data_IF_569954328078
#
_entry.id   IF_569954328078
#
_cell.length_a   1.000
_cell.length_b   1.000
_cell.length_c   1.000
_cell.angle_alpha   90.00
_cell.angle_beta   90.00
_cell.angle_gamma   90.00
#
_symmetry.space_group_name_H-M   'P 1'
#
loop_
_entity.id
_entity.type
_entity.pdbx_description
1 polymer ?
#
# COMPACT_ATOMS: atom_id res chain seq x y z
N UNK A 1 1.10 -8.19 -13.06
CA UNK A 1 2.09 -9.13 -13.89
C UNK A 1 2.96 -7.92 -14.35
N UNK A 2 4.13 -7.95 -14.60
CA UNK A 2 5.33 -7.25 -14.89
C UNK A 2 5.35 -6.13 -14.60
N UNK A 3 5.15 -5.54 -13.43
CA UNK A 3 5.18 -4.53 -12.16
C UNK A 3 6.48 -4.16 -13.00
N UNK A 4 7.69 -4.96 -12.94
CA UNK A 4 9.54 -4.23 -12.92
C UNK A 4 9.48 -3.69 -14.76
N UNK A 5 8.14 -4.06 -15.42
CA UNK A 5 8.42 -3.53 -16.66
C UNK A 5 7.76 -2.26 -16.93
N UNK A 6 7.66 -1.58 -15.84
CA UNK A 6 6.91 -0.16 -15.83
C UNK A 6 5.23 -0.44 -15.71
N UNK A 7 4.69 -1.12 -14.51
CA UNK A 7 3.81 -1.27 -14.46
C UNK A 7 2.85 -1.80 -15.07
N UNK A 8 2.82 -2.73 -16.13
CA UNK A 8 2.06 -2.98 -17.70
C UNK A 8 1.04 -4.07 -17.19
N UNK A 9 0.67 -4.72 -16.44
CA UNK A 9 -0.35 -5.04 -15.76
C UNK A 9 -1.84 -4.22 -14.75
N UNK A 10 -0.48 -3.38 -13.98
CA UNK A 10 -1.77 -2.40 -13.67
C UNK A 10 -2.45 -1.54 -14.21
N UNK A 11 -1.55 -0.85 -15.35
CA UNK A 11 -2.07 -0.08 -16.72
C UNK A 11 -3.34 -0.76 -17.48
N UNK A 12 -2.66 -2.12 -17.60
CA UNK A 12 -3.91 -2.93 -18.40
C UNK A 12 -5.26 -3.48 -17.90
N UNK A 13 -5.43 -3.66 -16.01
CA UNK A 13 -6.39 -3.78 -15.97
C UNK A 13 -6.53 -2.14 -15.18
N UNK A 14 -6.19 -1.30 -15.17
CA UNK A 14 -7.08 0.25 -15.23
C UNK A 14 -7.51 0.82 -16.35
N UNK A 15 -6.93 0.29 -16.94
CA UNK A 15 -7.60 0.29 -19.02
C UNK A 15 -8.98 -0.84 -19.26
N UNK A 16 -8.66 -1.60 -19.00
CA UNK A 16 -9.84 -3.05 -19.38
C UNK A 16 -10.40 -3.59 -17.75
N UNK A 17 -10.59 -2.77 -16.73
CA UNK A 17 -11.47 -3.12 -15.43
C UNK A 17 -12.37 -4.41 -15.81
N UNK A 18 -12.65 -5.24 -14.70
CA UNK A 18 -13.51 -6.23 -15.16
C UNK A 18 -14.75 -6.12 -14.19
N UNK A 19 -14.44 -4.69 -13.22
CA UNK A 19 -15.62 -3.86 -12.41
C UNK A 19 -15.45 -2.43 -13.31
N UNK A 20 -16.29 -1.40 -13.07
CA UNK A 20 -16.10 -0.22 -13.25
C UNK A 20 -15.64 0.60 -12.17
N UNK A 21 -14.44 1.38 -12.87
CA UNK A 21 -13.40 2.25 -11.59
C UNK A 21 -14.57 2.70 -10.55
N UNK A 22 -15.84 3.29 -10.69
CA UNK A 22 -15.74 4.22 -10.11
C UNK A 22 -16.84 3.15 -8.99
N UNK A 23 -16.72 2.19 -9.01
CA UNK A 23 -17.04 1.00 -8.02
C UNK A 23 -16.14 0.98 -7.01
N UNK A 24 -15.00 0.66 -7.28
CA UNK A 24 -13.66 0.63 -6.40
C UNK A 24 -13.62 2.16 -5.38
N UNK A 25 -13.49 1.45 -4.19
CA UNK A 25 -13.49 2.41 -3.24
C UNK A 25 -12.09 2.97 -2.56
N UNK A 26 -11.37 1.93 -2.63
CA UNK A 26 -9.97 2.23 -2.66
C UNK A 26 -8.60 1.02 -3.33
N UNK A 27 -7.99 1.46 -3.48
CA UNK A 27 -7.28 0.23 -3.86
C UNK A 27 -5.61 0.52 -3.11
N UNK A 28 -5.77 -1.21 -2.48
CA UNK A 28 -4.70 -0.93 -1.47
C UNK A 28 -3.63 -2.28 -1.49
N UNK A 29 -2.70 -1.12 -2.05
CA UNK A 29 -1.24 -2.05 -2.29
C UNK A 29 -0.55 -2.33 -1.17
N UNK A 30 0.29 -3.20 -1.39
CA UNK A 30 1.17 -4.28 -0.74
C UNK A 30 2.21 -4.64 -1.11
N UNK A 31 3.41 -4.39 -0.57
CA UNK A 31 5.07 -4.44 -1.44
C UNK A 31 5.98 -4.10 -0.47
N UNK A 32 7.51 -4.88 -1.00
CA UNK A 32 8.51 -4.49 -0.15
C UNK A 32 8.07 -4.50 1.21
N UNK A 33 7.17 -5.59 1.87
CA UNK A 33 6.62 -5.64 3.22
C UNK A 33 8.13 -6.07 3.83
N UNK A 34 8.95 -7.13 4.17
CA UNK A 34 10.06 -7.96 4.97
C UNK A 34 11.17 -7.43 5.42
N UNK A 35 11.51 -5.68 5.55
CA UNK A 35 12.62 -4.64 5.67
C UNK A 35 12.06 -4.58 6.88
N UNK A 36 11.34 -3.59 7.94
CA UNK A 36 11.22 -2.95 8.50
C UNK A 36 10.90 -4.39 10.09
N UNK A 37 11.33 -4.24 10.50
CA UNK A 37 11.04 -4.70 12.49
C UNK A 37 9.84 -4.99 12.60
N UNK A 38 9.64 -6.15 13.39
CA UNK A 38 7.91 -5.56 14.08
C UNK A 38 8.12 -4.24 15.25
N UNK A 39 6.80 -4.02 15.50
CA UNK A 39 6.56 -2.45 15.96
C UNK A 39 7.03 -1.09 15.60
N UNK A 40 7.75 -1.13 14.23
CA UNK A 40 7.41 -0.31 13.48
C UNK A 40 6.86 0.55 13.38
N UNK A 41 6.77 2.04 12.96
CA UNK A 41 5.85 3.02 12.64
C UNK A 41 5.13 2.10 10.97
N UNK A 42 4.26 2.70 10.89
CA UNK A 42 3.81 2.48 9.39
C UNK A 42 3.56 4.05 8.43
N UNK A 43 3.98 3.64 7.31
CA UNK A 43 4.07 4.71 6.16
C UNK A 43 2.83 4.58 5.83
N UNK A 44 2.30 5.58 4.98
CA UNK A 44 1.15 6.09 4.49
C UNK A 44 1.81 6.49 2.79
N UNK A 45 2.04 5.82 1.68
CA UNK A 45 2.33 5.86 0.57
C UNK A 45 0.93 6.86 -0.60
N UNK A 46 0.61 7.33 -0.76
CA UNK A 46 -0.21 8.37 -1.34
C UNK A 46 -0.94 9.24 0.12
N UNK A 47 -0.35 9.48 0.84
CA UNK A 47 -0.65 10.35 1.93
C UNK A 47 -1.33 11.63 1.13
N UNK A 48 -2.01 12.60 1.42
CA UNK A 48 -2.41 13.67 1.13
C UNK A 48 -3.40 13.43 -0.10
N UNK A 49 -3.11 12.61 -1.05
CA UNK A 49 -4.15 12.07 -2.16
C UNK A 49 -5.02 11.45 -2.13
N UNK A 50 -5.81 11.39 -1.25
CA UNK A 50 -7.18 10.78 -1.24
C UNK A 50 -7.86 11.25 -0.16
N UNK A 51 -9.11 11.36 -0.18
CA UNK A 51 -9.81 12.01 1.25
C UNK A 51 -9.98 10.59 2.27
N UNK A 52 -9.70 9.72 2.18
CA UNK A 52 -9.31 8.51 3.23
C UNK A 52 -8.62 8.65 4.03
N UNK A 53 -7.64 9.10 4.22
CA UNK A 53 -6.24 9.19 5.11
C UNK A 53 -6.52 9.14 6.83
N UNK A 54 -7.27 10.22 6.78
CA UNK A 54 -7.95 10.43 8.34
C UNK A 54 -8.71 8.64 8.81
N UNK A 55 -9.29 7.95 7.54
CA UNK A 55 -10.19 6.92 8.39
C UNK A 55 -8.70 5.36 7.98
N UNK A 56 -7.97 5.80 7.24
CA UNK A 56 -6.63 4.74 7.40
C UNK A 56 -6.10 4.93 8.62
N UNK A 57 -5.71 6.05 9.22
CA UNK A 57 -4.97 6.15 10.71
C UNK A 57 -6.04 5.65 11.78
N UNK A 58 -7.31 5.90 11.31
CA UNK A 58 -8.06 5.83 12.87
C UNK A 58 -8.29 3.61 12.61
N UNK A 59 -8.23 3.29 11.91
CA UNK A 59 -8.12 1.87 11.43
C UNK A 59 -6.96 1.87 11.89
N UNK A 60 -5.42 2.27 11.69
CA UNK A 60 -4.37 1.59 12.28
C UNK A 60 -4.22 1.50 13.34
N UNK A 61 -4.46 2.77 14.29
CA UNK A 61 -4.99 3.39 15.65
C UNK A 61 -5.44 2.65 16.68
N UNK A 62 -6.66 2.09 15.83
CA UNK A 62 -6.96 0.33 16.29
C UNK A 62 -6.51 -0.25 16.29
N UNK A 63 -5.60 -0.51 15.30
CA UNK A 63 -5.11 -1.93 15.24
C UNK A 63 -3.39 -2.00 16.23
N UNK A 64 -3.91 -1.30 17.05
CA UNK A 64 -2.40 -0.87 17.34
C UNK A 64 -0.79 -0.10 16.80
N UNK A 65 -1.35 0.38 15.62
CA UNK A 65 -0.14 0.74 14.43
C UNK A 65 -0.06 2.45 15.01
N UNK A 66 1.12 2.62 14.83
CA UNK A 66 1.59 4.00 14.82
C UNK A 66 1.85 4.62 13.50
N UNK A 67 1.24 5.79 12.93
CA UNK A 67 1.82 5.97 11.60
C UNK A 67 2.53 6.96 11.63
N UNK A 68 3.92 6.94 10.51
CA UNK A 68 4.71 7.94 10.37
C UNK A 68 3.61 9.24 9.63
N UNK A 69 3.47 10.22 10.55
CA UNK A 69 3.36 11.46 9.79
C UNK A 69 3.67 12.19 8.64
N UNK A 70 5.27 12.11 8.10
CA UNK A 70 5.48 12.69 7.49
C UNK A 70 4.97 12.08 5.04
N UNK A 71 5.18 12.99 4.81
CA UNK A 71 4.85 12.54 3.23
C UNK A 71 5.96 12.09 2.32
N UNK A 72 7.00 11.88 3.18
CA UNK A 72 8.13 11.60 1.91
C UNK A 72 8.31 10.77 1.43
N UNK A 73 7.26 9.55 2.42
CA UNK A 73 7.37 8.14 1.62
C UNK A 73 6.24 8.25 -0.13
N UNK A 74 6.13 9.44 0.15
CA UNK A 74 5.74 9.59 -1.27
C UNK A 74 6.44 9.52 -2.41
N UNK A 75 7.55 9.97 -2.33
CA UNK A 75 8.44 9.48 -3.12
C UNK A 75 8.12 8.22 -3.94
N UNK A 76 7.63 6.91 -3.53
CA UNK A 76 7.72 5.90 -4.10
C UNK A 76 6.04 5.81 -4.47
N UNK A 77 5.30 6.32 -4.53
CA UNK A 77 4.10 7.07 -5.03
C UNK A 77 3.95 6.24 -6.71
N UNK A 78 4.67 6.38 -7.57
CA UNK A 78 4.02 6.44 -8.88
C UNK A 78 5.41 4.88 -9.52
N UNK A 79 5.71 3.99 -7.95
CA UNK A 79 6.49 3.12 -7.57
C UNK A 79 5.82 1.52 -8.08
N UNK A 80 4.70 2.21 -7.77
CA UNK A 80 3.74 0.74 -7.20
C UNK A 80 2.34 0.55 -7.77
N UNK A 81 1.79 -0.55 -8.50
CA UNK A 81 1.06 -0.81 -8.99
C UNK A 81 -0.54 0.28 -8.80
N UNK A 82 -0.85 0.38 -7.55
CA UNK A 82 -1.80 1.64 -7.51
C UNK A 82 -2.10 2.61 -7.89
N UNK A 83 -0.52 3.07 -8.78
CA UNK A 83 -0.67 4.49 -9.00
C UNK A 83 -1.47 4.18 -10.49
N UNK A 84 -1.31 3.23 -11.14
CA UNK A 84 -2.24 2.80 -12.60
C UNK A 84 -3.46 2.96 -12.30
N UNK A 85 -4.37 2.82 -11.21
CA UNK A 85 -5.57 2.83 -10.61
C UNK A 85 -5.81 4.65 -10.49
N UNK A 86 -4.92 4.94 -9.06
CA UNK A 86 -4.78 6.43 -9.30
C UNK A 86 -4.83 7.40 -10.32
N UNK A 87 -4.29 7.12 -11.41
CA UNK A 87 -3.93 8.06 -12.68
C UNK A 87 -5.79 8.11 -13.34
N UNK A 88 -6.37 6.88 -13.05
CA UNK A 88 -7.79 7.04 -13.37
C UNK A 88 -8.92 7.38 -12.29
N UNK A 89 -8.10 8.31 -11.18
CA UNK A 89 -9.45 8.71 -9.96
C UNK A 89 -9.82 7.63 -9.38
N UNK A 90 -9.17 6.50 -9.13
CA UNK A 90 -9.30 5.46 -8.03
C UNK A 90 -8.48 5.89 -7.32
N UNK A 91 -9.18 5.86 -5.75
CA UNK A 91 -8.17 6.02 -4.50
C UNK A 91 -7.02 4.83 -4.10
N UNK A 92 -6.09 5.56 -4.08
CA UNK A 92 -5.24 4.27 -4.55
C UNK A 92 -4.20 4.84 -3.22
N UNK A 93 -3.71 3.63 -2.29
CA UNK A 93 -2.73 3.93 -0.95
C UNK A 93 -1.77 3.01 -0.98
N UNK A 94 -0.33 2.54 -0.82
CA UNK A 94 0.23 1.47 -0.01
C UNK A 94 0.80 1.94 1.29
N UNK A 95 0.37 0.94 1.85
CA UNK A 95 -0.02 1.15 3.40
C UNK A 95 1.40 0.66 4.46
N UNK A 96 2.25 0.26 5.11
CA UNK A 96 3.37 -0.75 5.84
C UNK A 96 4.30 0.02 6.39
N UNK A 97 5.24 -0.79 7.56
CA UNK A 97 5.82 -0.33 8.14
C UNK A 97 7.41 -0.43 7.39
N UNK A 98 7.73 -1.18 6.35
CA UNK A 98 9.10 -0.47 5.18
C UNK A 98 9.83 0.29 5.03
N UNK A 99 8.06 1.68 4.73
CA UNK A 99 8.64 2.85 4.27
C UNK A 99 8.71 4.33 5.17
N UNK A 100 8.09 3.46 6.24
CA UNK A 100 8.65 4.22 7.34
C UNK A 100 9.43 4.96 8.29
N UNK A 101 10.60 4.19 7.88
CA UNK A 101 12.03 4.56 7.95
C UNK A 101 12.54 4.50 6.58
N UNK A 102 12.71 5.80 6.38
CA UNK A 102 13.36 5.60 4.65
C UNK A 102 15.13 5.39 4.62
N UNK A 103 15.58 5.31 6.15
CA UNK A 103 17.26 4.98 6.01
C UNK A 103 17.14 3.59 5.94
N UNK A 104 16.09 3.08 6.77
CA UNK A 104 16.45 0.99 6.65
C UNK A 104 16.19 1.18 5.11
N UNK A 105 14.76 1.54 4.38
CA UNK A 105 14.61 1.91 2.94
C UNK A 105 16.09 1.76 1.68
N UNK A 106 16.33 2.87 2.05
CA UNK A 106 17.76 3.00 1.32
C UNK A 106 19.14 2.09 0.96
N UNK A 107 18.88 1.92 2.30
CA UNK A 107 20.02 0.75 2.57
C UNK A 107 19.81 -0.19 2.14
N UNK A 108 18.25 -1.08 2.31
CA UNK A 108 18.03 -2.24 1.42
C UNK A 108 18.38 -2.07 0.00
N UNK A 109 17.53 -0.89 -0.85
CA UNK A 109 17.57 -0.56 -2.11
C UNK A 109 18.93 -0.36 -2.24
N UNK A 110 20.06 -0.18 -2.01
CA UNK A 110 21.64 -0.19 -2.33
C UNK A 110 22.17 -1.15 -1.83
N UNK A 111 21.36 -2.16 -1.39
CA UNK A 111 22.45 -3.56 -0.75
C UNK A 111 21.47 -4.90 -1.96
N UNK A 112 20.73 -5.79 -1.03
CA UNK A 112 19.73 -6.60 -1.66
C UNK A 112 18.82 -6.48 -2.60
N UNK A 113 18.51 -5.70 -2.84
CA UNK A 113 16.99 -5.38 -3.93
C UNK A 113 17.48 -5.85 -5.01
N UNK A 114 16.83 -6.56 -5.94
CA UNK A 114 16.96 -7.04 -6.56
C UNK A 114 18.45 -7.69 -7.41
N UNK A 115 19.08 -8.43 -5.65
CA UNK A 115 20.53 -8.55 -5.93
C UNK A 115 19.93 -10.15 -5.89
N UNK A 116 21.27 -10.82 -5.67
CA UNK A 116 21.17 -12.24 -5.62
C UNK A 116 21.03 -12.63 -4.22
N UNK A 117 21.02 -11.65 -3.19
CA UNK A 117 21.04 -11.91 -1.57
C UNK A 117 19.58 -11.24 -1.45
N UNK A 118 18.50 -10.69 -2.02
CA UNK A 118 17.31 -10.67 -1.90
C UNK A 118 16.10 -11.63 -2.27
N UNK A 119 16.87 -12.66 -1.31
CA UNK A 119 15.90 -14.37 -0.88
C UNK A 119 15.19 -14.26 0.75
N UNK A 120 14.17 -15.12 0.88
CA UNK A 120 13.59 -15.22 2.09
C UNK A 120 14.72 -16.61 2.55
N UNK A 121 14.95 -16.30 3.33
CA UNK A 121 15.87 -17.31 4.49
C UNK A 121 15.48 -17.33 6.11
N UNK A 122 16.12 -18.41 6.66
CA UNK A 122 15.76 -18.92 7.98
C UNK A 122 15.95 -17.70 9.10
N UNK A 123 16.71 -16.91 8.42
CA UNK A 123 17.00 -15.26 9.27
C UNK A 123 16.31 -14.15 9.26
N UNK A 124 15.55 -14.00 8.01
CA UNK A 124 14.73 -12.79 7.75
C UNK A 124 13.82 -13.15 8.67
N UNK A 125 13.84 -11.63 9.34
CA UNK A 125 12.78 -11.02 10.40
C UNK A 125 11.29 -10.88 9.77
N UNK A 126 10.78 -11.63 9.57
CA UNK A 126 8.67 -11.38 9.02
C UNK A 126 8.05 -11.03 9.98
N UNK A 127 8.65 -10.93 11.12
CA UNK A 127 7.22 -9.89 12.15
C UNK A 127 6.99 -8.34 11.67
N UNK A 128 7.64 -7.50 11.28
CA UNK A 128 6.67 -6.36 10.99
C UNK A 128 6.11 -6.76 9.53
N UNK A 129 6.35 -7.54 8.68
CA UNK A 129 5.48 -7.85 7.67
C UNK A 129 4.43 -8.90 8.33
N UNK A 130 4.35 -9.38 8.97
CA UNK A 130 2.91 -9.64 9.78
C UNK A 130 2.06 -9.02 10.56
N UNK A 131 2.79 -7.64 10.90
CA UNK A 131 2.07 -6.73 11.16
C UNK A 131 1.65 -5.70 10.07
N UNK A 132 2.06 -5.65 9.26
CA UNK A 132 1.14 -5.31 8.30
C UNK A 132 0.50 -5.90 7.42
N UNK A 133 0.52 -7.36 7.38
CA UNK A 133 -0.54 -8.37 7.09
C UNK A 133 -2.10 -7.85 7.83
N UNK A 134 -1.73 -8.50 9.25
CA UNK A 134 -2.92 -7.80 10.22
C UNK A 134 -3.41 -6.79 9.95
N UNK A 135 -2.60 -5.74 9.61
CA UNK A 135 -3.33 -4.33 9.37
C UNK A 135 -4.00 -4.12 8.35
N UNK A 136 -3.29 -4.64 7.14
CA UNK A 136 -3.94 -5.21 5.46
C UNK A 136 -5.69 -5.47 5.59
N UNK A 137 -5.53 -6.33 6.75
CA UNK A 137 -7.02 -7.48 7.22
C UNK A 137 -7.90 -6.33 7.30
N UNK A 138 -7.26 -5.09 8.62
CA UNK A 138 -8.29 -4.90 9.24
C UNK A 138 -8.61 -3.22 8.52
N UNK A 139 -7.87 -2.72 7.15
CA UNK A 139 -7.89 -2.12 6.27
C UNK A 139 -8.85 -2.61 5.50
N UNK A 140 -8.74 -3.84 4.91
CA UNK A 140 -9.77 -4.56 3.98
C UNK A 140 -11.15 -4.50 4.69
N UNK A 141 -11.41 -5.13 6.14
CA UNK A 141 -12.88 -5.22 6.69
C UNK A 141 -13.38 -3.86 6.41
N UNK A 142 -12.82 -2.75 7.07
CA UNK A 142 -13.19 -1.76 7.02
C UNK A 142 -13.91 -0.73 6.05
N UNK A 143 -12.82 -1.26 4.97
CA UNK A 143 -13.29 -0.66 3.36
C UNK A 143 -13.93 -1.48 2.87
N UNK A 144 -14.15 -2.92 2.68
CA UNK A 144 -15.27 -3.88 1.84
C UNK A 144 -16.65 -3.31 2.87
N UNK A 145 -16.88 -2.94 4.13
CA UNK A 145 -18.47 -2.73 4.36
C UNK A 145 -19.45 -1.57 3.77
N UNK A 146 -19.64 -2.53 2.89
CA UNK A 146 -20.96 -1.75 1.54
C UNK A 146 -21.99 -0.90 2.31
N UNK A 147 -22.18 -1.12 3.87
CA UNK A 147 -23.18 -0.41 4.80
C UNK A 147 -22.75 0.95 4.38
N UNK A 148 -20.97 0.92 4.89
CA UNK A 148 -20.55 2.64 4.82
C UNK A 148 -20.24 3.09 3.42
N UNK A 149 -19.54 2.12 2.69
CA UNK A 149 -19.27 2.93 1.22
C UNK A 149 -20.15 1.89 0.31
N UNK A 150 -20.49 2.74 -0.51
CA UNK A 150 -21.53 2.32 -1.37
C UNK A 150 -20.88 2.86 -2.56
N UNK A 151 -20.86 2.14 -3.64
CA UNK A 151 -20.58 1.87 -4.79
C UNK A 151 -21.60 3.19 -5.95
N UNK A 152 -20.82 4.02 -6.35
CA UNK A 152 -21.82 4.50 -6.87
C UNK A 152 -22.30 4.06 -7.96
N UNK A 153 -24.04 4.60 -8.38
CA UNK A 153 -24.23 3.99 -9.45
C UNK A 153 -24.55 4.65 -10.81
N UNK A 154 -24.55 3.34 -11.38
CA UNK A 154 -24.19 4.47 -13.23
C UNK A 154 -24.94 5.08 -13.18
N UNK A 155 -24.25 6.31 -13.18
CA UNK A 155 -25.24 7.29 -13.73
C UNK A 155 -25.54 8.51 -13.32
N UNK A 156 -25.36 8.50 -11.64
CA UNK A 156 -25.15 9.72 -10.56
C UNK A 156 -23.61 10.63 -10.77
#
# INVERSE_FOLDING_TARGET
TAEESGLLGAYAFADKAVLPLDQIILSLNIDTVAIAPRGSKVAIIGRGTTPLDAEVEAVAKKAGRTIEGSTDANAFLQRQDGWALAQKGVPALMVGGSFADLNLMQKFLGSDYHGPNDELTDSTALGGAAEDADLHIALGRHFADTRKYKAKKAGE
#
